data_IF_266362114688
#
_entry.id   IF_266362114688
#
_cell.length_a   1.000
_cell.length_b   1.000
_cell.length_c   1.000
_cell.angle_alpha   90.00
_cell.angle_beta   90.00
_cell.angle_gamma   90.00
#
_symmetry.space_group_name_H-M   'P 1'
#
loop_
_entity.id
_entity.type
_entity.pdbx_description
1 polymer ?
#
# COMPACT_ATOMS: atom_id res chain seq x y z
N UNK A 1 -28.51 24.50 9.24
CA UNK A 1 -26.88 24.24 8.73
C UNK A 1 -27.09 23.10 7.79
N UNK A 2 -26.28 23.58 6.81
CA UNK A 2 -26.20 21.98 6.17
C UNK A 2 -24.28 22.72 5.65
N UNK A 3 -24.20 22.16 5.91
CA UNK A 3 -22.52 22.50 5.48
C UNK A 3 -22.10 20.98 5.34
N UNK A 4 -22.09 20.59 3.91
CA UNK A 4 -21.96 19.60 3.17
C UNK A 4 -20.91 20.19 1.92
N UNK A 5 -19.46 19.69 2.33
CA UNK A 5 -18.58 19.51 1.45
C UNK A 5 -16.92 18.57 1.69
N UNK A 6 -17.31 17.18 1.64
CA UNK A 6 -15.70 16.85 1.52
C UNK A 6 -16.55 15.93 0.16
N UNK A 7 -15.24 16.67 -0.63
CA UNK A 7 -15.05 16.32 -2.51
C UNK A 7 -13.89 16.25 -2.32
N UNK A 8 -13.50 14.76 -1.91
CA UNK A 8 -12.37 14.51 -2.50
C UNK A 8 -12.27 14.30 -3.73
N UNK A 9 -11.40 14.99 -4.37
CA UNK A 9 -11.18 15.56 -5.79
C UNK A 9 -11.54 15.01 -7.09
N UNK A 10 -12.67 16.36 -7.90
CA UNK A 10 -13.23 15.62 -8.78
C UNK A 10 -11.91 15.57 -10.20
N UNK A 11 -12.20 14.70 -10.83
CA UNK A 11 -11.11 14.89 -12.53
C UNK A 11 -11.90 15.81 -13.21
N UNK A 12 -11.71 17.11 -13.74
CA UNK A 12 -12.15 17.81 -14.64
C UNK A 12 -11.29 17.66 -15.83
N UNK A 13 -10.21 17.38 -16.20
CA UNK A 13 -9.65 16.65 -17.92
C UNK A 13 -8.22 15.59 -17.32
N UNK A 14 -7.61 15.17 -17.95
CA UNK A 14 -6.91 14.34 -18.20
C UNK A 14 -5.71 14.43 -17.02
N UNK A 15 -5.87 14.04 -16.14
CA UNK A 15 -4.61 14.05 -14.56
C UNK A 15 -4.81 15.49 -14.63
N UNK A 16 -6.17 16.44 -14.30
CA UNK A 16 -6.20 17.55 -13.59
C UNK A 16 -7.45 17.37 -12.68
N UNK A 17 -7.45 17.30 -11.23
CA UNK A 17 -8.03 17.37 -10.21
C UNK A 17 -8.16 19.06 -9.34
N UNK A 18 -10.00 18.94 -9.02
CA UNK A 18 -9.84 20.14 -8.39
C UNK A 18 -10.40 19.63 -7.06
N UNK A 19 -10.02 20.12 -5.43
CA UNK A 19 -10.40 19.64 -4.21
C UNK A 19 -11.34 20.55 -3.98
N UNK A 20 -11.58 20.73 -2.80
CA UNK A 20 -12.82 21.31 -1.95
C UNK A 20 -12.57 22.50 -1.81
N UNK A 21 -10.98 22.71 -1.92
CA UNK A 21 -10.95 24.27 -1.86
C UNK A 21 -10.84 24.78 -3.07
N UNK A 22 -10.84 24.62 -4.18
CA UNK A 22 -10.52 25.00 -5.48
C UNK A 22 -9.52 24.61 -5.86
N UNK A 23 -8.20 23.87 -5.31
CA UNK A 23 -6.96 24.01 -6.03
C UNK A 23 -7.05 22.78 -6.54
N UNK A 24 -6.52 23.26 -7.49
CA UNK A 24 -5.89 22.05 -9.27
C UNK A 24 -4.31 21.18 -8.82
N UNK A 25 -4.77 20.27 -8.72
CA UNK A 25 -3.10 19.67 -8.86
C UNK A 25 -3.38 18.53 -9.75
N UNK A 26 -2.06 17.68 -10.05
CA UNK A 26 -1.70 16.63 -11.26
C UNK A 26 -2.90 15.61 -10.57
N UNK A 27 -3.07 15.19 -9.80
CA UNK A 27 -4.12 13.97 -8.87
C UNK A 27 -4.85 14.58 -7.61
N UNK A 28 -5.82 13.49 -7.64
CA UNK A 28 -6.70 13.68 -6.16
C UNK A 28 -5.96 13.56 -5.33
N UNK A 29 -6.74 14.31 -4.06
CA UNK A 29 -6.22 14.45 -2.40
C UNK A 29 -6.42 13.07 -2.31
N UNK A 30 -5.44 12.00 -1.37
CA UNK A 30 -5.60 10.55 -0.95
C UNK A 30 -4.49 10.16 0.11
N UNK A 31 -4.97 9.80 1.00
CA UNK A 31 -3.73 8.80 1.23
C UNK A 31 -3.20 7.79 0.06
N UNK A 32 -3.30 8.12 -0.54
CA UNK A 32 -2.81 7.26 -1.57
C UNK A 32 -1.36 7.24 -2.03
N UNK A 33 -0.87 5.96 -2.28
CA UNK A 33 0.79 5.63 -2.87
C UNK A 33 1.06 6.94 -3.24
N UNK A 34 2.15 7.49 -3.52
CA UNK A 34 2.66 8.43 -4.35
C UNK A 34 3.03 8.51 -5.94
N UNK A 35 2.55 7.22 -5.78
CA UNK A 35 2.21 6.66 -7.49
C UNK A 35 0.78 5.66 -7.29
N UNK A 36 -0.29 6.10 -7.96
CA UNK A 36 -1.39 5.07 -8.26
C UNK A 36 -0.71 4.18 -9.76
N UNK A 37 -0.72 2.31 -9.25
CA UNK A 37 -0.42 1.67 -10.02
C UNK A 37 -1.50 1.84 -11.07
N UNK A 38 -1.08 1.60 -12.44
CA UNK A 38 -2.10 1.47 -13.59
C UNK A 38 -2.23 0.14 -13.77
N UNK A 39 -3.11 -0.37 -14.24
CA UNK A 39 -3.33 -1.77 -14.27
C UNK A 39 -3.43 -2.64 -13.17
N UNK A 40 -3.81 -4.01 -13.35
CA UNK A 40 -3.56 -4.59 -12.15
C UNK A 40 -2.63 -5.02 -11.14
N UNK A 41 -2.50 -4.94 -9.97
CA UNK A 41 -1.45 -4.29 -9.03
C UNK A 41 -1.53 -5.05 -7.68
N UNK A 42 -1.31 -6.56 -8.30
CA UNK A 42 -1.59 -7.91 -6.97
C UNK A 42 -0.50 -7.32 -6.00
N UNK A 43 -0.82 -7.30 -4.75
CA UNK A 43 -0.16 -7.32 -3.37
C UNK A 43 -0.20 -8.59 -2.54
N UNK A 44 0.16 -9.43 -3.30
CA UNK A 44 0.29 -11.04 -2.58
C UNK A 44 -0.29 -11.80 -3.17
N UNK A 45 0.05 -13.30 -3.02
CA UNK A 45 -0.58 -14.50 -3.27
C UNK A 45 -2.51 -14.22 -3.06
N UNK A 46 -3.20 -15.32 -3.48
CA UNK A 46 -4.77 -14.98 -3.30
C UNK A 46 -4.73 -15.97 -1.76
N UNK A 47 -6.11 -16.08 -1.15
CA UNK A 47 -6.58 -16.86 -0.14
C UNK A 47 -6.01 -18.20 -0.33
N UNK A 48 -5.20 -19.16 0.44
CA UNK A 48 -4.92 -20.85 -0.04
C UNK A 48 -4.05 -20.96 -0.77
N UNK A 49 -3.40 -19.79 -1.36
CA UNK A 49 -2.23 -19.56 -2.38
C UNK A 49 -1.17 -19.89 -1.38
N UNK A 50 0.26 -20.96 -2.43
CA UNK A 50 1.56 -20.61 -1.37
C UNK A 50 1.86 -19.27 -0.84
N UNK A 51 2.95 -18.67 0.03
CA UNK A 51 3.36 -17.90 0.07
C UNK A 51 4.54 -17.77 -1.07
N UNK A 52 5.23 -16.71 -1.63
CA UNK A 52 6.76 -16.92 -2.09
C UNK A 52 7.97 -16.96 -1.37
N UNK A 53 9.11 -17.79 -1.86
CA UNK A 53 10.20 -18.17 -0.72
C UNK A 53 10.57 -16.91 -0.19
N UNK A 54 10.29 -16.28 1.26
CA UNK A 54 11.13 -15.38 1.81
C UNK A 54 12.26 -15.49 2.59
N UNK A 55 13.06 -15.01 2.04
CA UNK A 55 14.72 -15.20 3.27
C UNK A 55 14.92 -13.36 3.13
N UNK A 56 15.36 -13.51 4.61
CA UNK A 56 16.06 -12.24 4.87
C UNK A 56 16.95 -12.74 6.03
N UNK A 57 17.50 -11.30 6.82
CA UNK A 57 18.23 -11.56 8.07
C UNK A 57 17.68 -10.59 8.93
N UNK A 58 17.62 -11.38 10.14
CA UNK A 58 17.16 -10.59 11.58
C UNK A 58 18.00 -9.48 12.05
N UNK A 59 17.72 -8.74 12.84
CA UNK A 59 18.67 -7.80 13.74
C UNK A 59 19.96 -8.14 13.69
N UNK A 60 19.82 -9.21 14.31
CA UNK A 60 21.31 -10.38 14.85
C UNK A 60 22.11 -10.67 13.63
N UNK A 61 21.72 -10.29 12.03
CA UNK A 61 22.43 -10.17 11.30
C UNK A 61 21.93 -12.11 10.82
N UNK A 62 21.28 -12.67 11.37
CA UNK A 62 21.43 -14.20 10.95
C UNK A 62 19.94 -14.81 9.91
N UNK A 63 20.05 -15.20 9.17
CA UNK A 63 19.32 -15.96 7.51
C UNK A 63 18.26 -16.53 8.54
N UNK A 64 17.54 -15.77 8.15
CA UNK A 64 15.36 -16.05 8.61
C UNK A 64 15.08 -16.72 6.54
N UNK A 65 14.90 -17.73 6.67
CA UNK A 65 13.63 -18.51 5.86
C UNK A 65 12.67 -18.90 6.48
N UNK A 66 11.44 -18.30 5.72
CA UNK A 66 10.06 -18.29 6.23
C UNK A 66 9.64 -19.83 6.22
N UNK A 67 10.01 -20.49 5.08
CA UNK A 67 9.35 -21.70 4.92
C UNK A 67 9.80 -22.72 5.41
N UNK A 68 11.42 -22.91 5.84
CA UNK A 68 12.47 -23.34 6.71
C UNK A 68 11.95 -23.62 8.18
N UNK A 69 12.12 -22.07 8.96
CA UNK A 69 11.97 -21.82 10.10
C UNK A 69 10.63 -21.93 10.56
N UNK A 70 9.76 -21.73 9.75
CA UNK A 70 7.97 -22.43 10.67
C UNK A 70 8.01 -23.38 10.92
N UNK A 71 8.99 -24.59 10.75
CA UNK A 71 8.67 -25.74 11.24
C UNK A 71 7.26 -26.29 11.26
N UNK A 72 6.27 -25.92 10.16
CA UNK A 72 5.17 -26.36 9.72
C UNK A 72 3.85 -25.85 10.73
N UNK A 73 4.79 -24.73 11.42
CA UNK A 73 3.54 -23.82 12.14
C UNK A 73 2.71 -23.07 11.88
N UNK A 74 1.77 -22.28 11.81
CA UNK A 74 1.08 -20.99 11.10
C UNK A 74 2.54 -20.01 11.57
N UNK A 75 2.05 -18.92 10.87
CA UNK A 75 2.96 -17.35 10.77
C UNK A 75 2.08 -16.37 10.64
N UNK A 76 2.35 -15.18 10.76
CA UNK A 76 2.26 -14.32 10.55
C UNK A 76 3.57 -12.95 10.29
N UNK A 77 3.01 -12.86 8.70
CA UNK A 77 4.34 -11.83 7.85
C UNK A 77 4.03 -10.19 8.01
N UNK A 78 4.43 -9.54 8.43
CA UNK A 78 3.52 -7.94 8.38
C UNK A 78 5.34 -7.64 7.92
N UNK A 79 4.56 -6.72 6.92
CA UNK A 79 5.51 -5.70 5.55
C UNK A 79 4.88 -4.05 6.52
N UNK A 80 6.19 -3.70 7.09
CA UNK A 80 6.01 -2.24 7.30
C UNK A 80 6.77 -1.50 7.09
N UNK A 81 6.33 -0.93 6.65
CA UNK A 81 6.76 0.74 5.88
C UNK A 81 7.47 1.28 6.95
N UNK A 82 8.26 1.72 7.37
CA UNK A 82 9.27 2.57 8.39
C UNK A 82 9.23 4.28 7.29
N UNK A 83 8.54 4.89 8.60
CA UNK A 83 8.52 6.64 8.26
C UNK A 83 9.47 6.69 9.15
N UNK A 84 10.66 7.22 8.25
CA UNK A 84 11.46 7.89 8.93
C UNK A 84 10.99 9.39 8.87
N UNK A 85 10.95 10.16 10.26
CA UNK A 85 10.57 11.44 10.03
C UNK A 85 12.05 12.67 9.95
#
# INVERSE_FOLDING_TARGET
MQIQGDTRGAELGPNQYEDAEGYLAPLAAGSGPRSNPLGEFPTGPAIGERLPDVVTSDSDGRTVDLHHDRKSQPVVLIFTRSVVW
#
